data_IF_866039377069
#
_entry.id   IF_866039377069
#
_cell.length_a   1.000
_cell.length_b   1.000
_cell.length_c   1.000
_cell.angle_alpha   90.00
_cell.angle_beta   90.00
_cell.angle_gamma   90.00
#
_symmetry.space_group_name_H-M   'P 1'
#
loop_
_entity.id
_entity.type
_entity.pdbx_description
1 polymer ?
#
# COMPACT_ATOMS: atom_id res chain seq x y z
N UNK A 1 -34.06 -29.24 41.00
CA UNK A 1 -33.82 -28.84 39.60
C UNK A 1 -32.91 -27.83 39.30
N UNK A 2 -31.82 -28.60 38.50
CA UNK A 2 -30.47 -28.09 37.76
C UNK A 2 -30.79 -27.15 36.30
N UNK A 3 -30.37 -26.39 36.31
CA UNK A 3 -30.66 -25.91 34.72
C UNK A 3 -29.45 -26.41 33.82
N UNK A 4 -29.88 -26.62 32.73
CA UNK A 4 -29.21 -27.57 31.52
C UNK A 4 -28.76 -26.19 30.69
N UNK A 5 -27.26 -26.48 30.54
CA UNK A 5 -26.60 -25.20 29.94
C UNK A 5 -26.82 -26.22 28.17
N UNK A 6 -27.58 -24.65 27.15
CA UNK A 6 -27.28 -24.96 26.27
C UNK A 6 -26.11 -25.61 25.95
N UNK A 7 -25.48 -26.90 24.84
CA UNK A 7 -24.25 -27.09 24.02
C UNK A 7 -24.82 -26.71 23.18
N UNK A 8 -23.48 -25.02 22.75
CA UNK A 8 -23.46 -24.78 21.47
C UNK A 8 -22.79 -26.13 20.30
N UNK A 9 -23.54 -25.81 19.25
CA UNK A 9 -23.13 -26.30 17.94
C UNK A 9 -21.74 -26.36 17.40
N UNK A 10 -20.86 -27.21 17.21
CA UNK A 10 -19.88 -27.18 16.62
C UNK A 10 -19.91 -26.54 15.17
N UNK A 11 -18.91 -25.36 15.48
CA UNK A 11 -18.62 -24.65 14.09
C UNK A 11 -17.99 -25.43 12.77
N UNK A 12 -19.04 -25.26 11.96
CA UNK A 12 -18.50 -25.93 10.07
C UNK A 12 -18.27 -24.53 9.63
N UNK A 13 -17.21 -24.43 9.50
CA UNK A 13 -15.97 -23.83 8.83
C UNK A 13 -15.69 -24.45 7.46
N UNK A 14 -16.56 -24.63 7.02
CA UNK A 14 -16.40 -24.50 5.49
C UNK A 14 -16.84 -23.15 4.48
N UNK A 15 -16.46 -22.15 5.02
CA UNK A 15 -16.34 -20.68 4.26
C UNK A 15 -15.60 -21.09 2.87
N UNK A 16 -15.58 -20.26 2.06
CA UNK A 16 -14.58 -20.34 0.81
C UNK A 16 -13.47 -20.00 1.19
N UNK A 17 -12.08 -20.27 1.67
CA UNK A 17 -10.66 -19.88 1.98
C UNK A 17 -10.46 -18.88 1.05
N UNK A 18 -10.28 -17.86 1.88
CA UNK A 18 -10.01 -16.34 1.49
C UNK A 18 -8.84 -16.49 0.35
N UNK A 19 -8.61 -16.35 -1.11
CA UNK A 19 -8.12 -15.82 -2.04
C UNK A 19 -6.89 -15.07 -1.55
N UNK A 20 -6.52 -14.74 -0.81
CA UNK A 20 -5.31 -14.15 -0.22
C UNK A 20 -4.11 -14.43 0.07
N UNK A 21 -4.05 -15.92 -0.39
CA UNK A 21 -2.42 -16.42 -0.04
C UNK A 21 -2.38 -16.67 -1.72
N UNK A 22 -2.86 -16.66 -3.14
CA UNK A 22 -2.48 -16.77 -3.84
C UNK A 22 -2.51 -15.69 -4.58
N UNK A 23 -2.91 -14.32 -4.36
CA UNK A 23 -2.42 -13.18 -4.83
C UNK A 23 -1.00 -12.59 -3.97
N UNK A 24 -0.95 -12.82 -2.91
CA UNK A 24 0.70 -12.39 -2.38
C UNK A 24 1.59 -13.16 -3.04
N UNK A 25 1.25 -14.45 -3.32
CA UNK A 25 2.88 -14.75 -4.05
C UNK A 25 3.34 -13.67 -5.50
N UNK A 26 1.98 -13.57 -6.08
CA UNK A 26 2.27 -13.22 -7.23
C UNK A 26 3.21 -11.29 -6.86
N UNK A 27 3.54 -11.05 -5.85
CA UNK A 27 3.92 -9.98 -5.48
C UNK A 27 5.50 -10.12 -5.15
N UNK A 28 6.09 -11.18 -5.14
CA UNK A 28 7.52 -11.57 -4.31
C UNK A 28 7.36 -11.30 -2.80
N UNK A 29 8.42 -12.24 -2.25
CA UNK A 29 8.42 -11.89 -0.91
C UNK A 29 8.25 -10.75 -0.05
N UNK A 30 9.08 -9.53 -1.01
CA UNK A 30 9.20 -8.12 -0.33
C UNK A 30 8.02 -7.26 -0.56
N UNK A 31 7.43 -7.57 -1.28
CA UNK A 31 5.76 -6.71 -1.29
C UNK A 31 4.59 -7.63 -0.84
N UNK A 32 4.89 -9.01 -0.94
CA UNK A 32 3.33 -9.23 0.03
C UNK A 32 3.16 -8.75 1.44
N UNK A 33 4.14 -8.62 2.36
CA UNK A 33 3.65 -8.09 3.99
C UNK A 33 3.11 -6.86 3.15
N UNK A 34 3.56 -5.72 2.72
CA UNK A 34 3.13 -4.65 2.11
C UNK A 34 1.86 -4.80 1.79
N UNK A 35 1.72 -5.43 0.84
CA UNK A 35 -0.24 -5.86 0.25
C UNK A 35 -0.84 -5.88 1.19
N UNK A 36 -0.80 -7.32 2.00
CA UNK A 36 -1.71 -7.92 3.15
C UNK A 36 -1.78 -6.79 3.81
N UNK A 37 -0.78 -6.11 4.43
CA UNK A 37 -1.07 -4.59 5.17
C UNK A 37 -1.85 -3.68 5.01
N UNK A 38 -1.86 -3.02 3.17
CA UNK A 38 -2.45 -2.05 2.76
C UNK A 38 -3.72 -2.75 2.73
N UNK A 39 -4.38 -3.74 2.81
CA UNK A 39 -5.46 -4.69 2.34
C UNK A 39 -6.17 -4.75 3.60
N UNK A 40 -5.55 -4.94 5.03
CA UNK A 40 -5.89 -5.02 6.41
C UNK A 40 -6.56 -3.26 6.43
N UNK A 41 -5.68 -2.30 6.20
CA UNK A 41 -5.92 -1.10 6.62
C UNK A 41 -7.07 -0.72 5.83
N UNK A 42 -7.22 -0.98 4.54
CA UNK A 42 -8.40 -0.47 3.59
C UNK A 42 -9.62 -0.94 4.22
N UNK A 43 -9.76 -2.45 4.60
CA UNK A 43 -11.14 -2.99 4.97
C UNK A 43 -11.34 -2.34 6.45
N UNK A 44 -10.03 -2.37 7.67
CA UNK A 44 -10.58 -1.56 8.43
C UNK A 44 -11.32 -0.28 8.41
N UNK A 45 -10.38 0.65 7.30
CA UNK A 45 -10.35 2.06 7.47
C UNK A 45 -12.05 2.12 5.86
N UNK A 46 -12.87 0.89 6.03
CA UNK A 46 -14.28 1.39 5.48
C UNK A 46 -13.88 1.10 3.80
N UNK A 47 -12.51 0.99 3.18
CA UNK A 47 -12.70 1.52 1.62
C UNK A 47 -12.69 0.30 0.60
N UNK A 48 -13.46 0.37 -0.72
CA UNK A 48 -13.65 -0.41 -1.32
C UNK A 48 -12.11 -1.17 -1.85
N UNK A 49 -11.39 -0.08 -2.01
CA UNK A 49 -9.89 -0.49 -3.09
C UNK A 49 -8.93 0.00 -1.96
N UNK A 50 -7.19 -0.81 -2.29
CA UNK A 50 -6.08 -0.32 -1.45
C UNK A 50 -6.01 0.92 -2.58
N UNK A 51 -5.67 1.65 -2.10
CA UNK A 51 -5.01 3.20 -2.53
C UNK A 51 -4.17 3.11 -2.49
N UNK A 52 -3.63 4.01 -3.03
CA UNK A 52 -1.47 4.65 -2.97
C UNK A 52 -1.43 4.83 -1.86
N UNK A 53 -1.98 5.17 -0.92
CA UNK A 53 -2.03 6.04 0.91
C UNK A 53 -1.59 4.19 1.10
N UNK A 54 -2.90 3.59 1.20
CA UNK A 54 -2.65 2.60 1.96
C UNK A 54 -1.27 1.70 1.43
N UNK A 55 -0.78 1.79 0.42
CA UNK A 55 0.62 0.87 0.06
C UNK A 55 1.30 2.01 0.40
N UNK A 56 1.51 3.24 0.72
CA UNK A 56 2.88 3.59 1.45
C UNK A 56 2.78 3.85 2.82
N UNK A 57 1.41 3.69 3.28
CA UNK A 57 1.72 3.81 4.60
C UNK A 57 2.16 1.93 5.32
N UNK A 58 1.64 0.80 4.49
CA UNK A 58 2.25 -0.60 5.05
C UNK A 58 3.70 -0.52 4.22
N UNK A 59 3.78 0.32 3.25
CA UNK A 59 5.46 -0.11 2.70
C UNK A 59 6.35 0.65 3.60
N UNK A 60 6.06 1.99 4.59
CA UNK A 60 7.07 2.43 5.58
C UNK A 60 7.14 1.78 7.04
N UNK A 61 5.85 0.47 6.98
CA UNK A 61 5.91 -0.33 8.25
C UNK A 61 6.52 -1.34 7.99
N UNK A 62 6.33 -2.04 7.07
CA UNK A 62 7.16 -3.14 6.55
C UNK A 62 8.70 -3.25 5.74
N UNK A 63 9.06 -2.15 5.25
CA UNK A 63 10.23 -1.82 5.07
C UNK A 63 10.95 -0.57 5.41
N UNK A 64 12.03 -0.99 6.13
CA UNK A 64 13.02 -0.14 6.88
C UNK A 64 13.97 0.87 5.95
N UNK A 65 13.96 0.06 4.34
CA UNK A 65 15.01 0.74 3.60
C UNK A 65 13.98 1.82 2.68
N UNK A 66 12.99 1.88 2.65
CA UNK A 66 12.09 2.60 2.22
C UNK A 66 11.95 3.95 2.89
N UNK A 67 11.59 3.50 4.27
CA UNK A 67 11.17 4.33 5.29
C UNK A 67 12.29 5.20 5.32
N UNK A 68 14.01 4.71 5.68
CA UNK A 68 14.95 5.38 5.58
C UNK A 68 15.31 6.71 4.32
N UNK A 69 14.87 5.95 3.06
CA UNK A 69 14.87 7.40 2.14
C UNK A 69 13.91 8.54 2.63
N UNK A 70 13.19 8.22 3.11
CA UNK A 70 12.14 9.51 3.80
C UNK A 70 13.44 10.87 4.42
N UNK A 71 14.38 10.16 5.33
CA UNK A 71 15.35 10.46 6.15
C UNK A 71 15.22 10.50 7.35
N UNK A 72 15.88 11.35 7.66
CA UNK A 72 15.90 11.36 9.75
C UNK A 72 14.97 12.59 10.12
N UNK A 73 14.56 12.47 11.68
CA UNK A 73 14.40 13.77 12.17
C UNK A 73 12.91 13.44 12.07
N UNK A 74 11.83 14.92 11.98
CA UNK A 74 10.86 15.07 12.45
C UNK A 74 9.64 14.22 11.18
N UNK A 75 10.50 14.53 10.03
CA UNK A 75 9.25 14.35 9.47
C UNK A 75 8.87 13.02 8.99
N UNK A 76 9.12 12.01 8.94
CA UNK A 76 8.72 10.25 8.72
C UNK A 76 7.71 10.31 9.93
N UNK A 77 8.43 11.04 11.10
CA UNK A 77 7.06 10.76 12.11
C UNK A 77 5.69 11.65 11.96
N UNK A 78 6.01 13.02 11.28
CA UNK A 78 4.65 13.64 11.02
C UNK A 78 4.01 12.97 9.64
N UNK A 79 4.79 12.48 8.66
CA UNK A 79 4.24 11.30 8.12
C UNK A 79 3.22 10.08 8.51
N UNK A 80 4.07 9.57 9.82
CA UNK A 80 3.25 8.48 9.97
C UNK A 80 2.06 8.58 11.11
N UNK A 81 2.30 10.07 11.43
CA UNK A 81 1.04 10.94 12.31
C UNK A 81 -0.29 11.18 11.23
N UNK A 82 -0.06 11.08 10.09
CA UNK A 82 -0.96 12.18 9.47
C UNK A 82 -1.73 10.60 8.59
N UNK A 83 -0.73 9.61 8.57
CA UNK A 83 -1.03 8.12 7.85
C UNK A 83 -1.94 7.74 8.91
N UNK A 84 -1.45 7.63 10.31
CA UNK A 84 -2.31 7.29 11.63
C UNK A 84 -3.69 7.35 11.64
N UNK A 85 -3.70 9.19 11.50
CA UNK A 85 -4.84 9.78 11.71
C UNK A 85 -6.04 9.72 10.96
N UNK A 86 -6.06 9.63 9.41
CA UNK A 86 -6.62 9.01 8.47
C UNK A 86 -7.46 7.70 8.65
N UNK A 87 -6.67 6.73 9.25
CA UNK A 87 -6.58 5.34 9.87
C UNK A 87 -7.70 4.70 10.64
N UNK A 88 -7.84 6.13 11.50
CA UNK A 88 -8.67 6.21 12.78
C UNK A 88 -10.15 7.25 13.00
N UNK A 89 -10.18 7.85 11.47
CA UNK A 89 -11.94 7.86 11.10
C UNK A 89 -11.65 9.37 11.73
N UNK A 90 -10.73 10.01 11.62
CA UNK A 90 -11.35 11.41 12.28
C UNK A 90 -10.99 13.05 11.13
N UNK A 91 -12.31 12.78 9.90
CA UNK A 91 -12.73 13.89 9.53
C UNK A 91 -11.81 14.48 7.63
N UNK A 92 -10.90 14.12 7.66
CA UNK A 92 -10.56 14.30 6.44
C UNK A 92 -11.65 13.54 5.29
N UNK A 93 -12.08 13.92 4.97
CA UNK A 93 -13.27 13.54 3.94
C UNK A 93 -12.89 13.52 2.66
N UNK A 94 -11.92 12.18 2.80
CA UNK A 94 -11.24 12.38 1.04
C UNK A 94 -12.35 11.62 0.16
N UNK A 95 -13.09 11.79 -0.09
CA UNK A 95 -14.30 11.74 -0.76
C UNK A 95 -14.38 12.14 -2.01
N UNK A 96 -12.74 13.02 -2.53
CA UNK A 96 -12.77 13.62 -3.97
C UNK A 96 -11.66 13.05 -4.73
N UNK A 97 -12.25 12.75 -5.92
CA UNK A 97 -12.24 12.07 -7.29
C UNK A 97 -10.37 12.12 -7.98
N UNK A 98 -9.81 11.94 -6.63
CA UNK A 98 -8.21 11.69 -7.28
C UNK A 98 -7.70 10.66 -7.66
N UNK A 99 -8.62 9.49 -7.09
CA UNK A 99 -7.73 8.16 -7.42
C UNK A 99 -9.05 7.42 -8.18
N UNK A 100 -10.36 8.33 -8.60
CA UNK A 100 -11.78 8.01 -9.05
C UNK A 100 -11.96 8.09 -10.67
N UNK A 101 -10.92 8.82 -10.75
CA UNK A 101 -10.79 9.48 -12.59
C UNK A 101 -10.08 8.84 -13.27
N UNK A 102 -10.50 6.97 -13.18
CA UNK A 102 -10.44 6.65 -14.14
C UNK A 102 -11.84 5.82 -14.69
N UNK A 103 -13.36 5.84 -15.46
CA UNK A 103 -14.44 5.51 -15.71
C UNK A 103 -13.84 4.38 -16.84
N UNK A 104 -12.67 3.53 -16.72
CA UNK A 104 -12.80 2.20 -17.75
C UNK A 104 -13.14 1.15 -17.13
N UNK A 105 -13.46 -0.03 -18.24
CA UNK A 105 -13.80 -1.44 -17.69
C UNK A 105 -12.44 -2.25 -16.92
N UNK A 106 -13.05 -2.18 -15.15
CA UNK A 106 -11.98 -3.37 -14.95
C UNK A 106 -11.10 -4.33 -15.42
N UNK A 107 -10.21 -4.24 -15.70
CA UNK A 107 -9.81 -5.19 -16.64
C UNK A 107 -8.96 -6.11 -15.69
N UNK A 108 -9.87 -7.46 -15.57
CA UNK A 108 -9.95 -8.48 -14.77
C UNK A 108 -8.32 -8.84 -14.53
N UNK A 109 -7.73 -8.44 -13.00
CA UNK A 109 -6.32 -8.56 -12.84
C UNK A 109 -6.16 -7.97 -11.55
N UNK A 110 -6.50 -6.73 -11.87
CA UNK A 110 -6.12 -5.60 -10.39
C UNK A 110 -7.48 -5.92 -8.71
N UNK A 111 -7.58 -7.57 -8.10
CA UNK A 111 -8.20 -7.78 -7.46
C UNK A 111 -8.46 -6.51 -6.16
N UNK A 112 -9.04 -5.68 -6.08
CA UNK A 112 -8.94 -4.74 -4.78
C UNK A 112 -8.23 -3.62 -4.77
N UNK A 113 -7.29 -3.34 -5.99
CA UNK A 113 -6.60 -1.91 -5.90
C UNK A 113 -7.38 -0.70 -6.92
N UNK A 114 -7.13 0.43 -6.36
CA UNK A 114 -7.25 1.91 -6.81
C UNK A 114 -6.54 1.81 -8.85
N UNK A 115 -7.18 2.18 -9.70
CA UNK A 115 -6.94 2.05 -10.70
C UNK A 115 -5.00 3.10 -10.45
N UNK A 116 -5.09 4.27 -9.96
CA UNK A 116 -3.09 4.76 -9.34
C UNK A 116 -2.62 3.50 -8.76
N UNK A 117 -3.10 2.80 -7.62
CA UNK A 117 -2.52 1.73 -6.89
C UNK A 117 -1.75 0.77 -8.00
N UNK A 118 -2.76 0.08 -8.69
CA UNK A 118 -1.98 -0.96 -9.92
C UNK A 118 -1.24 -0.26 -10.90
N UNK A 119 -1.81 0.83 -11.16
CA UNK A 119 -0.64 1.47 -12.12
C UNK A 119 1.09 1.83 -11.45
N UNK A 120 1.05 1.87 -10.26
CA UNK A 120 2.37 1.69 -9.46
C UNK A 120 2.47 0.44 -9.07
N UNK A 121 1.69 -0.69 -8.95
CA UNK A 121 2.55 -1.70 -8.41
C UNK A 121 3.00 -2.63 -10.03
N UNK A 122 2.44 -2.09 -11.18
CA UNK A 122 3.10 -2.37 -12.73
C UNK A 122 3.97 -2.18 -12.97
N UNK A 123 3.93 -0.21 -12.98
CA UNK A 123 5.22 0.64 -12.50
C UNK A 123 6.47 -0.10 -12.28
N UNK A 124 6.42 -0.56 -10.49
CA UNK A 124 7.13 -1.00 -9.78
C UNK A 124 7.87 -2.32 -10.51
N UNK A 125 6.75 -3.39 -11.02
CA UNK A 125 7.40 -4.51 -11.54
C UNK A 125 8.01 -4.43 -12.85
N UNK A 126 8.01 -3.45 -13.59
CA UNK A 126 8.50 -2.74 -14.82
C UNK A 126 10.09 -2.21 -14.55
N UNK A 127 10.21 -1.50 -13.21
CA UNK A 127 11.47 -1.07 -13.09
C UNK A 127 12.04 -2.69 -12.40
N UNK A 128 11.57 -2.96 -11.43
CA UNK A 128 12.60 -4.43 -11.33
C UNK A 128 13.20 -5.27 -12.67
N UNK A 129 12.42 -5.54 -13.94
CA UNK A 129 12.68 -5.73 -14.53
C UNK A 129 13.82 -5.15 -15.72
N UNK A 130 13.45 -3.79 -15.14
CA UNK A 130 14.32 -2.78 -16.30
C UNK A 130 16.14 -3.19 -15.35
N UNK A 131 16.01 -3.96 -14.20
CA UNK A 131 17.36 -4.12 -13.58
C UNK A 131 18.04 -5.83 -13.83
N UNK A 132 16.89 -5.95 -13.84
CA UNK A 132 17.39 -7.63 -14.30
C UNK A 132 16.64 -8.67 -13.05
N UNK A 133 15.84 -8.03 -11.97
CA UNK A 133 15.68 -8.75 -10.89
C UNK A 133 14.08 -9.09 -11.17
N UNK A 134 13.90 -10.15 -10.63
CA UNK A 134 12.50 -11.17 -10.84
C UNK A 134 11.35 -10.69 -10.13
N UNK A 135 11.39 -9.68 -9.36
CA UNK A 135 10.42 -9.14 -8.40
C UNK A 135 10.83 -7.70 -7.58
N UNK A 136 9.45 -6.70 -7.74
CA UNK A 136 9.71 -5.42 -7.43
C UNK A 136 9.96 -5.84 -5.86
N UNK A 137 11.19 -4.73 -5.18
CA UNK A 137 11.44 -4.31 -3.76
C UNK A 137 10.69 -2.85 -3.66
N UNK A 138 10.61 -3.08 -1.99
CA UNK A 138 9.90 -1.90 -1.54
C UNK A 138 10.63 -0.45 -2.40
N UNK A 139 11.55 0.02 -3.05
CA UNK A 139 12.48 1.18 -3.34
C UNK A 139 11.80 1.11 -4.53
N UNK A 140 10.96 0.33 -5.61
CA UNK A 140 10.53 0.11 -6.99
C UNK A 140 9.12 0.91 -6.18
N UNK A 141 8.52 0.17 -5.46
CA UNK A 141 7.08 0.96 -5.03
C UNK A 141 6.70 2.12 -4.56
N UNK A 142 8.25 2.43 -3.77
CA UNK A 142 8.30 4.08 -3.07
C UNK A 142 8.41 4.83 -4.32
N UNK A 143 9.46 4.39 -5.04
CA UNK A 143 9.36 5.24 -6.59
C UNK A 143 8.52 5.50 -7.32
N UNK A 144 7.80 4.06 -7.43
CA UNK A 144 6.19 4.32 -8.30
C UNK A 144 5.59 5.26 -7.94
N UNK A 145 4.94 5.54 -6.18
CA UNK A 145 4.09 5.87 -5.22
C UNK A 145 4.12 7.50 -5.39
N UNK A 146 5.74 7.99 -5.82
CA UNK A 146 5.91 9.49 -5.87
C UNK A 146 5.70 9.97 -7.40
N UNK A 147 5.39 8.80 -8.77
CA UNK A 147 5.52 9.60 -10.14
C UNK A 147 4.38 10.44 -10.39
N UNK A 148 2.94 10.06 -9.89
CA UNK A 148 1.75 10.60 -10.29
C UNK A 148 1.40 11.36 -9.15
N UNK A 149 1.69 13.16 -9.68
CA UNK A 149 1.10 14.07 -8.75
C UNK A 149 -0.61 13.63 -8.23
N UNK A 150 -1.30 12.89 -8.86
CA UNK A 150 -2.49 12.97 -8.72
C UNK A 150 -2.84 11.20 -8.09
N UNK A 151 -1.64 10.94 -7.47
CA UNK A 151 -1.60 9.51 -6.53
C UNK A 151 -2.00 10.24 -4.97
N UNK A 152 -2.64 10.10 -4.32
CA UNK A 152 -3.07 10.41 -3.08
C UNK A 152 -1.63 10.08 -1.96
N UNK A 153 -0.29 8.96 -2.66
CA UNK A 153 0.60 9.34 -1.42
C UNK A 153 1.13 10.66 -1.89
N UNK A 154 1.29 11.36 -2.72
CA UNK A 154 1.92 12.17 -2.97
C UNK A 154 1.14 13.23 -2.35
N UNK A 155 -0.11 13.06 -2.47
CA UNK A 155 -1.20 14.33 -1.35
C UNK A 155 -0.43 14.33 0.02
N UNK A 156 -0.24 12.87 0.50
CA UNK A 156 0.11 12.66 1.98
C UNK A 156 1.71 13.52 2.10
N UNK A 157 2.61 13.21 1.34
CA UNK A 157 3.51 13.03 1.71
C UNK A 157 3.89 15.02 1.32
N UNK A 158 3.12 15.61 0.81
CA UNK A 158 3.23 17.33 0.43
C UNK A 158 2.33 17.71 1.87
N UNK A 159 1.81 16.81 2.24
CA UNK A 159 0.96 17.36 3.99
C UNK A 159 2.74 16.82 5.07
N UNK A 160 3.03 16.08 4.74
CA UNK A 160 4.38 16.06 5.20
C UNK A 160 5.34 16.95 5.19
N UNK A 161 5.60 17.78 4.25
CA UNK A 161 6.19 18.78 3.58
C UNK A 161 8.04 17.73 2.88
N UNK A 162 7.35 16.41 2.34
CA UNK A 162 8.48 15.57 1.77
C UNK A 162 7.72 16.05 0.25
N UNK A 163 8.77 16.54 -0.71
CA UNK A 163 9.21 16.73 -1.72
C UNK A 163 9.27 15.37 -2.60
N UNK A 164 8.06 14.96 -3.40
CA UNK A 164 8.04 13.48 -4.62
C UNK A 164 9.49 13.79 -5.53
N UNK A 165 10.25 14.45 -5.83
CA UNK A 165 11.05 15.12 -7.01
C UNK A 165 12.59 14.29 -5.80
N UNK A 166 12.68 14.50 -4.75
CA UNK A 166 13.29 14.50 -3.49
C UNK A 166 13.60 12.84 -3.07
N UNK A 167 12.36 12.43 -3.10
CA UNK A 167 12.59 10.93 -2.55
C UNK A 167 12.79 10.66 -3.53
N UNK A 168 12.40 10.63 -4.80
CA UNK A 168 12.55 9.91 -6.49
C UNK A 168 14.10 9.90 -6.27
N UNK A 169 14.76 10.94 -6.05
CA UNK A 169 16.38 11.20 -6.61
C UNK A 169 16.92 10.15 -5.76
N UNK A 170 16.32 10.28 -4.37
CA UNK A 170 17.29 9.43 -3.09
C UNK A 170 16.87 8.09 -3.35
N UNK A 171 15.97 7.00 -4.13
CA UNK A 171 15.65 6.49 -4.45
C UNK A 171 15.93 5.53 -5.54
N UNK A 172 16.23 6.20 -6.60
CA UNK A 172 17.27 6.37 -7.43
C UNK A 172 18.78 5.84 -7.39
N UNK A 173 19.17 6.51 -6.53
CA UNK A 173 20.68 6.60 -5.95
C UNK A 173 20.94 5.22 -5.29
N UNK A 174 20.13 4.70 -4.32
CA UNK A 174 19.68 3.39 -3.97
C UNK A 174 19.83 2.86 -4.72
N UNK A 175 19.22 2.10 -5.56
CA UNK A 175 19.06 1.45 -6.78
C UNK A 175 20.19 1.25 -7.96
N UNK A 176 21.26 2.82 -7.73
CA UNK A 176 22.04 2.36 -8.73
C UNK A 176 23.01 1.16 -8.03
N UNK A 177 23.44 0.73 -9.00
CA UNK A 177 24.38 -0.45 -9.01
C UNK A 177 25.69 -0.11 -8.23
N UNK A 178 26.57 -0.29 -7.00
CA UNK A 178 27.74 0.09 -7.10
C UNK A 178 28.92 -0.28 -7.73
N UNK A 179 29.21 0.13 -7.91
CA UNK A 179 30.86 0.24 -9.03
C UNK A 179 31.53 -1.07 -8.63
#
# INVERSE_FOLDING_TARGET
MQPRIPRQPAVAQDGPRPAGNDADVRFGAALAPVVSGARRRAVRDGDRQIDTAHLLHSLLEYDPEACAVLGEGPRPARLLGYLVQRSIGYGLRWQSAVEDSAALPVVIGADGFSPLAAAAMEYAARRAEGRGAAWACGLDLLAALVMDPQARAVEVLGRAALAPDEILTRVLERLEPTP
#
